data_IF_543317780907
#
_entry.id   IF_543317780907
#
_cell.length_a   1.000
_cell.length_b   1.000
_cell.length_c   1.000
_cell.angle_alpha   90.00
_cell.angle_beta   90.00
_cell.angle_gamma   90.00
#
_symmetry.space_group_name_H-M   'P 1'
#
loop_
_entity.id
_entity.type
_entity.pdbx_description
1 polymer ?
#
# COMPACT_ATOMS: atom_id res chain seq x y z
N UNK A 1 -12.88 -33.78 25.80
CA UNK A 1 -12.75 -33.96 24.76
C UNK A 1 -13.51 -33.92 23.77
N UNK A 2 -13.70 -32.46 22.81
CA UNK A 2 -14.69 -32.02 21.67
C UNK A 2 -14.62 -33.18 20.66
N UNK A 3 -15.82 -33.56 20.32
CA UNK A 3 -16.03 -34.73 19.29
C UNK A 3 -16.74 -33.78 18.14
N UNK A 4 -15.51 -33.88 17.40
CA UNK A 4 -15.94 -33.36 15.90
C UNK A 4 -15.81 -34.58 15.36
N UNK A 5 -17.66 -34.39 14.42
CA UNK A 5 -18.02 -35.37 13.84
C UNK A 5 -17.26 -35.44 12.11
N UNK A 6 -16.16 -36.15 12.24
CA UNK A 6 -15.45 -36.31 11.38
C UNK A 6 -15.73 -37.02 9.88
N UNK A 7 -15.69 -36.98 9.18
CA UNK A 7 -15.76 -38.09 7.82
C UNK A 7 -14.73 -39.11 8.27
N UNK A 8 -14.76 -40.13 8.25
CA UNK A 8 -14.11 -41.52 8.21
C UNK A 8 -13.41 -41.40 7.15
N UNK A 9 -11.96 -41.31 7.22
CA UNK A 9 -11.08 -41.31 6.10
C UNK A 9 -10.92 -42.13 4.60
N UNK A 10 -11.73 -43.48 5.09
CA UNK A 10 -12.40 -44.55 4.18
C UNK A 10 -13.20 -43.66 2.92
N UNK A 11 -13.94 -42.77 3.36
CA UNK A 11 -14.68 -42.42 2.87
C UNK A 11 -14.30 -40.67 1.85
N UNK A 12 -13.12 -40.79 2.05
CA UNK A 12 -12.86 -39.25 1.26
C UNK A 12 -11.31 -39.22 0.46
N UNK A 13 -12.50 -39.23 -0.74
CA UNK A 13 -12.07 -39.70 -2.50
C UNK A 13 -12.47 -38.39 -3.42
N UNK A 14 -11.55 -38.54 -4.02
CA UNK A 14 -11.76 -37.19 -5.16
C UNK A 14 -13.45 -38.06 -6.44
N UNK A 15 -14.08 -36.81 -6.08
CA UNK A 15 -15.49 -37.72 -6.56
C UNK A 15 -14.85 -37.21 -8.63
N UNK A 16 -15.34 -37.94 -8.91
CA UNK A 16 -15.47 -37.87 -11.12
C UNK A 16 -17.02 -37.66 -10.93
N UNK A 17 -17.35 -36.63 -11.79
CA UNK A 17 -18.25 -36.47 -12.44
C UNK A 17 -19.41 -35.99 -11.74
N UNK A 18 -19.02 -35.12 -10.38
CA UNK A 18 -19.66 -34.40 -9.96
C UNK A 18 -20.05 -32.66 -10.43
N UNK A 19 -21.23 -32.50 -10.94
CA UNK A 19 -21.52 -30.94 -10.99
C UNK A 19 -21.14 -30.17 -9.50
N UNK A 20 -19.67 -29.41 -9.55
CA UNK A 20 -19.52 -28.48 -8.70
C UNK A 20 -20.23 -27.31 -8.60
N UNK A 21 -21.58 -26.93 -7.54
CA UNK A 21 -22.41 -25.86 -7.30
C UNK A 21 -21.52 -25.13 -6.43
N UNK A 22 -21.17 -23.92 -7.11
CA UNK A 22 -20.52 -22.98 -5.70
C UNK A 22 -22.09 -22.79 -4.71
N UNK A 23 -21.33 -22.43 -3.57
CA UNK A 23 -22.28 -22.16 -2.66
C UNK A 23 -22.42 -20.60 -2.99
N UNK A 24 -23.88 -19.95 -2.95
CA UNK A 24 -23.73 -18.51 -2.74
C UNK A 24 -23.21 -17.90 -1.59
N UNK A 25 -21.76 -17.35 -2.03
CA UNK A 25 -21.21 -16.91 -0.37
C UNK A 25 -21.59 -16.19 -0.33
N UNK A 26 -22.24 -15.34 0.66
CA UNK A 26 -22.77 -13.88 0.54
C UNK A 26 -21.76 -13.00 1.79
N UNK A 27 -20.51 -13.62 1.39
CA UNK A 27 -19.15 -12.48 2.16
C UNK A 27 -19.20 -11.04 2.05
N UNK A 28 -20.08 -10.60 0.97
CA UNK A 28 -19.78 -9.24 0.73
C UNK A 28 -21.33 -8.75 0.68
N UNK A 29 -22.03 -8.55 1.93
CA UNK A 29 -23.10 -7.91 1.79
C UNK A 29 -22.86 -6.45 1.79
N UNK A 30 -23.35 -5.32 0.24
CA UNK A 30 -22.91 -4.32 0.31
C UNK A 30 -23.87 -3.41 1.29
N UNK A 31 -23.49 -3.11 2.36
CA UNK A 31 -23.95 -2.74 3.49
C UNK A 31 -24.22 -0.84 3.44
N UNK A 32 -23.92 -0.58 1.87
CA UNK A 32 -24.27 0.90 1.41
C UNK A 32 -25.36 0.75 1.65
N UNK A 33 -25.37 1.63 3.33
CA UNK A 33 -26.76 2.57 3.55
C UNK A 33 -27.00 3.65 1.77
N UNK A 34 -28.48 3.92 1.97
CA UNK A 34 -29.02 4.59 0.63
C UNK A 34 -28.79 6.13 1.19
N UNK A 35 -27.29 6.73 0.80
CA UNK A 35 -27.18 8.16 1.65
C UNK A 35 -26.02 8.22 2.09
N UNK A 36 -25.03 7.07 1.86
CA UNK A 36 -23.63 7.40 2.60
C UNK A 36 -22.87 8.14 1.05
N UNK A 37 -22.58 9.06 0.96
CA UNK A 37 -21.42 10.01 0.20
C UNK A 37 -20.52 9.10 0.89
N UNK A 38 -19.25 8.74 -0.32
CA UNK A 38 -18.27 8.48 -0.05
C UNK A 38 -16.88 9.42 -0.29
N UNK A 39 -16.67 9.54 0.94
CA UNK A 39 -15.50 10.48 1.36
C UNK A 39 -14.00 10.78 0.27
N UNK A 40 -13.84 11.97 0.22
CA UNK A 40 -12.81 12.00 -0.84
C UNK A 40 -11.57 10.75 -0.96
N UNK A 41 -11.12 10.26 -1.57
CA UNK A 41 -9.88 9.37 -1.45
C UNK A 41 -8.95 9.33 -0.54
N UNK A 42 -8.46 11.08 -0.33
CA UNK A 42 -7.55 11.63 0.42
C UNK A 42 -7.82 11.60 2.30
N UNK A 43 -9.19 11.51 2.48
CA UNK A 43 -9.61 11.46 3.52
C UNK A 43 -9.13 9.40 4.13
N UNK A 44 -9.43 8.77 2.88
CA UNK A 44 -9.04 7.35 3.59
C UNK A 44 -7.52 6.70 3.45
N UNK A 45 -6.94 7.92 2.66
CA UNK A 45 -5.29 7.74 3.16
C UNK A 45 -5.25 8.39 4.16
N UNK A 46 -5.26 9.41 4.51
CA UNK A 46 -4.86 10.23 5.55
C UNK A 46 -5.07 9.29 7.00
N UNK A 47 -6.30 8.33 7.39
CA UNK A 47 -6.50 7.52 7.89
C UNK A 47 -5.38 6.69 8.56
N UNK A 48 -4.93 6.15 7.24
CA UNK A 48 -3.64 5.45 7.75
C UNK A 48 -2.53 5.98 7.95
N UNK A 49 -1.70 7.30 6.80
CA UNK A 49 -1.16 7.90 7.44
C UNK A 49 -1.50 9.23 8.06
N UNK A 50 -1.03 9.16 9.67
CA UNK A 50 -1.32 10.01 10.46
C UNK A 50 -0.35 11.34 10.32
N UNK A 51 -0.62 12.71 11.19
CA UNK A 51 0.47 13.61 11.04
C UNK A 51 1.30 12.84 12.13
N UNK A 52 1.10 12.22 12.86
CA UNK A 52 1.86 11.71 13.96
C UNK A 52 2.91 10.56 13.19
N UNK A 53 2.32 10.14 12.54
CA UNK A 53 3.37 8.95 12.06
C UNK A 53 4.39 9.55 11.04
N UNK A 54 4.29 10.42 9.70
CA UNK A 54 5.10 11.67 9.87
C UNK A 54 6.13 12.45 10.70
N UNK A 55 5.85 12.03 11.92
CA UNK A 55 6.67 13.03 12.68
C UNK A 55 7.32 12.01 13.40
N UNK A 56 7.19 11.19 13.68
CA UNK A 56 7.92 9.74 14.30
C UNK A 56 9.26 9.08 13.01
N UNK A 57 8.89 9.70 11.71
CA UNK A 57 9.22 9.06 10.70
C UNK A 57 10.59 10.36 10.36
N UNK A 58 10.20 11.56 10.92
CA UNK A 58 11.39 12.64 10.95
C UNK A 58 12.03 12.71 11.67
N UNK A 59 11.71 12.06 13.13
CA UNK A 59 12.55 12.02 14.04
C UNK A 59 13.70 11.35 14.12
N UNK A 60 13.12 9.81 13.67
CA UNK A 60 13.80 8.49 13.63
C UNK A 60 14.63 8.34 12.64
N UNK A 61 14.13 9.37 11.19
CA UNK A 61 15.12 9.40 9.87
C UNK A 61 16.73 10.22 10.46
N UNK A 62 16.06 11.74 11.11
CA UNK A 62 17.41 12.44 11.43
C UNK A 62 18.23 11.90 12.84
N UNK A 63 17.56 10.94 13.17
CA UNK A 63 18.61 10.08 14.27
C UNK A 63 19.40 9.36 13.49
N UNK A 64 18.53 8.72 12.59
CA UNK A 64 19.78 8.01 11.73
C UNK A 64 20.88 8.71 10.83
N UNK A 65 20.45 9.44 10.90
CA UNK A 65 21.47 10.47 10.58
C UNK A 65 22.22 11.15 10.99
N UNK A 66 22.35 11.39 12.12
CA UNK A 66 23.31 11.84 13.11
C UNK A 66 24.26 10.52 13.62
N UNK A 67 23.52 9.44 13.30
CA UNK A 67 24.57 8.27 13.69
C UNK A 67 25.35 7.63 12.99
N UNK A 68 24.80 8.22 11.43
CA UNK A 68 25.87 7.45 10.60
C UNK A 68 27.04 8.66 10.20
N UNK A 69 26.65 9.87 10.69
CA UNK A 69 28.11 11.02 10.30
C UNK A 69 27.67 11.05 9.29
N UNK A 70 26.52 11.20 8.55
CA UNK A 70 25.86 11.74 7.18
C UNK A 70 25.70 13.29 7.42
N UNK A 71 25.74 14.44 6.41
CA UNK A 71 25.30 15.92 6.25
C UNK A 71 23.84 16.36 7.05
N UNK A 72 24.03 16.55 7.92
CA UNK A 72 22.43 17.08 8.57
C UNK A 72 21.60 17.75 7.71
N UNK A 73 21.03 16.85 6.91
CA UNK A 73 19.62 17.73 5.87
C UNK A 73 18.14 17.10 6.69
N UNK A 74 18.38 18.06 8.16
CA UNK A 74 17.37 17.79 8.78
C UNK A 74 15.77 17.80 8.04
N UNK A 75 15.37 16.44 8.35
CA UNK A 75 14.12 16.04 7.09
C UNK A 75 13.21 16.55 7.63
N UNK A 76 12.45 17.96 7.01
CA UNK A 76 11.23 17.95 7.17
C UNK A 76 10.04 17.22 7.21
N UNK A 77 8.71 17.14 8.15
CA UNK A 77 7.38 16.17 7.57
C UNK A 77 6.83 16.66 6.39
N UNK A 78 7.20 17.76 6.01
CA UNK A 78 6.64 18.40 4.50
C UNK A 78 7.46 17.74 3.31
N UNK A 79 8.34 17.35 3.43
CA UNK A 79 9.42 16.58 2.51
C UNK A 79 9.21 15.47 2.47
N UNK A 80 8.65 14.65 3.74
CA UNK A 80 8.48 13.29 4.54
C UNK A 80 7.12 12.59 3.85
N UNK A 81 5.63 13.83 3.75
CA UNK A 81 4.93 14.13 3.22
C UNK A 81 4.78 14.04 1.63
N UNK A 82 5.88 14.79 0.83
CA UNK A 82 6.02 14.53 -0.36
C UNK A 82 6.65 13.29 -1.03
N UNK A 83 7.23 12.81 -0.27
CA UNK A 83 8.23 11.67 -0.42
C UNK A 83 7.07 10.14 -0.60
N UNK A 84 6.33 10.26 0.60
CA UNK A 84 5.14 9.09 0.71
C UNK A 84 4.65 9.15 -0.61
N UNK A 85 3.71 10.84 -0.86
CA UNK A 85 3.06 10.79 -1.40
C UNK A 85 3.19 10.72 -3.03
N UNK A 86 4.35 10.49 -3.32
CA UNK A 86 5.16 10.17 -4.31
C UNK A 86 5.50 8.35 -4.96
N UNK A 87 5.87 8.19 -3.44
CA UNK A 87 6.55 6.95 -3.85
C UNK A 87 5.28 6.05 -3.84
N UNK A 88 4.54 6.15 -2.97
CA UNK A 88 2.94 5.03 -2.44
C UNK A 88 1.86 4.87 -4.12
N UNK A 89 1.82 6.80 -4.62
CA UNK A 89 0.85 6.30 -5.44
C UNK A 89 1.42 6.05 -6.73
N UNK A 90 2.65 6.75 -7.52
CA UNK A 90 2.93 6.83 -8.17
C UNK A 90 4.03 5.57 -8.73
N UNK A 91 5.01 5.20 -8.09
CA UNK A 91 5.99 3.93 -8.11
C UNK A 91 5.08 2.54 -7.65
N UNK A 92 4.19 2.55 -6.65
CA UNK A 92 3.31 1.44 -7.02
C UNK A 92 2.24 1.11 -6.96
N UNK A 93 1.52 1.85 -7.56
CA UNK A 93 0.13 2.14 -8.15
C UNK A 93 -0.11 2.34 -9.30
N UNK A 94 0.54 3.64 -10.13
CA UNK A 94 0.04 4.38 -11.18
C UNK A 94 1.22 3.81 -12.74
N UNK A 95 2.33 3.93 -12.06
CA UNK A 95 3.01 3.60 -12.91
C UNK A 95 3.69 2.70 -13.52
N UNK A 96 3.85 1.82 -13.92
CA UNK A 96 4.71 -0.14 -14.09
C UNK A 96 5.98 0.44 -14.85
N UNK A 97 6.56 1.11 -14.35
CA UNK A 97 8.07 0.91 -14.72
C UNK A 97 9.18 -0.35 -14.21
N UNK A 98 10.03 -0.55 -15.16
CA UNK A 98 10.47 -1.95 -14.64
C UNK A 98 11.07 -2.07 -13.84
N UNK A 99 11.83 -0.70 -13.68
CA UNK A 99 13.11 -0.27 -12.43
C UNK A 99 13.13 1.53 -11.77
N UNK A 100 12.83 1.25 -10.72
CA UNK A 100 13.17 2.48 -9.77
C UNK A 100 13.72 4.02 -10.47
N UNK A 101 15.10 3.54 -11.40
CA UNK A 101 15.74 4.72 -11.69
C UNK A 101 15.32 5.13 -12.96
N UNK A 102 14.22 4.66 -13.45
CA UNK A 102 13.52 5.25 -14.43
C UNK A 102 12.66 6.76 -14.69
N UNK A 103 12.12 6.59 -12.97
CA UNK A 103 11.53 7.87 -12.58
C UNK A 103 11.98 9.12 -12.71
N UNK A 104 13.43 9.09 -12.52
CA UNK A 104 14.46 10.27 -12.68
C UNK A 104 15.31 10.26 -13.79
N UNK A 105 15.54 9.12 -14.29
CA UNK A 105 15.88 9.30 -15.93
C UNK A 105 16.01 11.02 -16.22
N UNK A 106 17.04 11.67 -17.05
CA UNK A 106 17.28 12.91 -17.73
C UNK A 106 16.70 12.47 -19.17
N UNK A 107 16.35 11.64 -19.67
CA UNK A 107 15.82 10.94 -20.51
C UNK A 107 14.03 11.45 -20.57
N UNK A 108 14.03 12.56 -21.53
CA UNK A 108 12.57 13.27 -21.43
C UNK A 108 11.52 11.96 -21.92
N UNK A 109 11.98 11.02 -22.50
CA UNK A 109 11.01 9.88 -23.01
C UNK A 109 10.63 8.44 -21.78
N UNK A 110 11.60 9.09 -20.75
CA UNK A 110 11.11 8.12 -19.13
C UNK A 110 10.88 9.04 -18.33
N UNK A 111 11.43 10.19 -18.00
CA UNK A 111 11.30 10.96 -16.64
C UNK A 111 9.96 11.62 -17.07
N UNK A 112 9.64 11.08 -15.05
CA UNK A 112 8.70 12.23 -14.82
C UNK A 112 8.57 13.25 -13.66
N UNK A 113 8.52 13.90 -14.20
CA UNK A 113 8.27 15.35 -13.66
C UNK A 113 8.17 15.62 -12.93
N UNK A 114 6.92 14.88 -12.13
CA UNK A 114 6.50 15.22 -10.70
C UNK A 114 7.08 14.73 -9.70
N UNK A 115 8.20 13.46 -10.01
CA UNK A 115 9.14 12.81 -9.45
C UNK A 115 10.06 13.34 -9.49
N UNK A 116 10.75 13.87 -10.43
CA UNK A 116 12.52 14.20 -10.96
C UNK A 116 12.06 15.39 -10.29
N UNK A 117 11.45 16.84 -10.01
CA UNK A 117 11.18 17.77 -9.72
C UNK A 117 11.01 17.88 -8.21
N UNK A 118 10.32 17.18 -7.48
CA UNK A 118 10.15 16.92 -6.13
C UNK A 118 10.96 16.25 -5.36
N UNK A 119 11.89 15.43 -5.62
CA UNK A 119 12.95 14.53 -5.12
C UNK A 119 13.77 14.39 -6.24
N UNK A 120 15.02 14.89 -5.31
CA UNK A 120 16.31 15.05 -6.35
C UNK A 120 16.61 13.36 -5.84
N UNK A 121 17.61 13.17 -7.17
CA UNK A 121 18.46 12.10 -6.96
C UNK A 121 19.22 11.65 -5.98
#
# INVERSE_FOLDING_TARGET
>A
MKNYDLTPKEKIGWRKGVKFITPLIRWFQSSKSPGEVLESPMYFFNKYFTDDLYQMMGEFTNLYAIQNHQKLILTTTQELKTFVGIHIPVLMGNLHYPRLRFYWDSKRSVRIPIVADNVPK
#
